data_IF_552335304449
#
_entry.id   IF_552335304449
#
_cell.length_a   1.000
_cell.length_b   1.000
_cell.length_c   1.000
_cell.angle_alpha   90.00
_cell.angle_beta   90.00
_cell.angle_gamma   90.00
#
_symmetry.space_group_name_H-M   'P 1'
#
loop_
_entity.id
_entity.type
_entity.pdbx_description
1 polymer ?
#
# COMPACT_ATOMS: atom_id res chain seq x y z
N UNK A 1 11.23 -1.04 -15.50
CA UNK A 1 11.13 -1.72 -13.65
C UNK A 1 12.35 -2.61 -13.13
N UNK A 2 13.46 -2.12 -12.82
CA UNK A 2 14.46 -2.75 -11.76
C UNK A 2 13.46 -3.27 -10.99
N UNK A 3 14.07 -4.33 -10.97
CA UNK A 3 13.50 -5.29 -9.56
C UNK A 3 13.18 -4.36 -8.22
N UNK A 4 12.33 -4.28 -7.47
CA UNK A 4 12.33 -4.19 -6.23
C UNK A 4 12.38 -5.51 -5.89
N UNK A 5 13.84 -4.88 -5.34
CA UNK A 5 14.45 -6.26 -3.90
C UNK A 5 13.16 -6.60 -2.78
N UNK A 6 12.78 -7.92 -2.90
CA UNK A 6 11.63 -8.48 -2.44
C UNK A 6 11.87 -8.18 -0.72
N UNK A 7 12.66 -7.55 -0.42
CA UNK A 7 13.07 -7.41 1.44
C UNK A 7 12.96 -6.11 1.71
N UNK A 8 13.04 -5.16 0.45
CA UNK A 8 13.25 -3.67 0.92
C UNK A 8 11.61 -2.85 1.71
N UNK A 9 11.96 -2.82 3.24
CA UNK A 9 10.70 -1.90 3.41
C UNK A 9 10.39 -1.21 2.94
N UNK A 10 8.98 -0.53 3.12
CA UNK A 10 8.32 0.32 2.91
C UNK A 10 8.73 1.53 3.71
N UNK A 11 9.35 2.68 3.17
CA UNK A 11 9.56 3.86 4.35
C UNK A 11 9.10 5.31 3.81
N UNK A 12 9.39 6.18 4.43
CA UNK A 12 9.43 7.56 3.66
C UNK A 12 10.64 7.78 2.58
N UNK A 13 11.96 7.50 2.72
CA UNK A 13 12.55 7.89 1.87
C UNK A 13 12.48 7.05 0.44
N UNK A 14 12.09 6.17 0.26
CA UNK A 14 11.38 4.85 -0.83
C UNK A 14 10.25 5.38 -1.12
N UNK A 15 9.09 5.96 -0.38
CA UNK A 15 8.30 6.71 -0.85
C UNK A 15 8.62 7.83 -1.66
N UNK A 16 9.38 8.73 -1.53
CA UNK A 16 9.95 9.97 -1.68
C UNK A 16 10.93 9.65 -3.16
N UNK A 17 11.30 9.15 -2.93
CA UNK A 17 12.43 8.16 -4.50
C UNK A 17 11.58 7.53 -5.44
N UNK A 18 10.12 7.08 -5.13
CA UNK A 18 9.41 6.42 -5.71
C UNK A 18 8.50 7.77 -6.50
N UNK A 19 8.44 8.78 -5.82
CA UNK A 19 7.76 10.03 -6.16
C UNK A 19 8.36 10.68 -7.13
N UNK A 20 9.91 10.93 -7.04
CA UNK A 20 10.60 11.83 -7.50
C UNK A 20 11.15 11.02 -9.04
N UNK A 21 10.79 9.48 -9.07
CA UNK A 21 10.54 8.71 -10.18
C UNK A 21 9.83 9.15 -11.11
N UNK A 22 8.49 9.23 -10.89
CA UNK A 22 7.23 9.56 -11.73
C UNK A 22 6.50 10.68 -11.99
N UNK A 23 7.85 11.47 -11.20
CA UNK A 23 6.93 13.07 -11.54
C UNK A 23 8.56 13.81 -12.06
N UNK A 24 7.92 14.75 -12.93
CA UNK A 24 8.60 16.00 -13.46
C UNK A 24 9.33 16.38 -12.32
N UNK A 25 11.08 16.51 -12.90
CA UNK A 25 11.86 17.44 -11.73
C UNK A 25 11.83 18.41 -10.70
N UNK A 26 10.87 19.46 -12.08
CA UNK A 26 10.60 20.84 -11.70
C UNK A 26 9.41 20.36 -10.20
N UNK A 27 8.74 18.94 -9.97
CA UNK A 27 8.04 18.59 -8.78
C UNK A 27 7.96 17.80 -8.21
N UNK A 28 9.69 17.65 -8.04
CA UNK A 28 10.44 17.12 -6.72
C UNK A 28 9.86 17.20 -5.76
N UNK A 29 9.26 16.04 -4.63
CA UNK A 29 9.31 16.33 -3.24
C UNK A 29 10.67 15.54 -2.49
N UNK A 30 10.53 16.41 -1.34
CA UNK A 30 11.91 15.42 -0.25
C UNK A 30 11.16 14.74 1.29
N UNK A 31 9.85 15.28 1.16
CA UNK A 31 9.04 14.85 2.30
C UNK A 31 7.37 15.09 1.82
N UNK A 32 6.80 14.63 2.74
CA UNK A 32 5.65 14.89 2.46
C UNK A 32 4.90 16.25 2.81
N UNK A 33 3.92 16.51 1.65
CA UNK A 33 2.91 17.80 1.34
C UNK A 33 3.34 19.13 2.45
N UNK A 34 3.42 19.95 2.48
CA UNK A 34 3.21 21.02 3.95
C UNK A 34 1.87 21.94 3.68
N UNK A 35 1.07 21.29 2.23
CA UNK A 35 -0.43 22.44 1.90
C UNK A 35 -1.58 21.27 1.41
N UNK A 36 -2.73 22.30 2.22
CA UNK A 36 -4.02 21.08 1.67
C UNK A 36 -3.90 21.09 -0.02
N UNK A 37 -4.23 19.91 -0.63
CA UNK A 37 -4.77 19.41 -1.85
C UNK A 37 -5.94 18.63 -1.78
N UNK A 38 -6.47 18.87 -2.86
CA UNK A 38 -7.93 18.11 -3.41
C UNK A 38 -7.66 17.11 -4.83
N UNK A 39 -8.85 16.55 -5.07
CA UNK A 39 -8.65 15.71 -6.09
C UNK A 39 -10.19 16.03 -6.25
N UNK A 40 -9.63 16.34 -7.97
CA UNK A 40 -11.25 16.19 -8.63
C UNK A 40 -10.66 17.26 -9.93
N UNK A 41 -11.65 18.20 -10.39
CA UNK A 41 -11.47 18.52 -11.75
C UNK A 41 -11.38 20.05 -11.91
N UNK A 42 -10.36 20.41 -12.37
CA UNK A 42 -10.95 22.27 -12.58
C UNK A 42 -11.64 22.28 -14.10
N UNK A 43 -12.72 23.02 -13.55
CA UNK A 43 -13.49 23.17 -15.17
C UNK A 43 -13.25 24.71 -15.10
N UNK A 44 -12.16 25.61 -15.13
CA UNK A 44 -12.26 27.02 -15.41
C UNK A 44 -12.90 27.91 -14.67
N UNK A 45 -13.84 28.05 -14.63
CA UNK A 45 -14.94 28.93 -13.63
C UNK A 45 -15.27 28.22 -12.48
N UNK A 46 -15.21 27.14 -12.41
CA UNK A 46 -15.50 26.24 -11.14
C UNK A 46 -14.20 25.18 -10.91
N UNK A 47 -14.15 25.08 -9.65
CA UNK A 47 -13.41 23.40 -9.43
C UNK A 47 -14.70 22.54 -8.88
N UNK A 48 -14.18 21.62 -9.44
CA UNK A 48 -15.25 20.25 -8.86
C UNK A 48 -14.10 19.47 -7.86
N UNK A 49 -14.03 19.52 -6.68
CA UNK A 49 -13.72 18.95 -5.83
C UNK A 49 -14.55 17.36 -5.30
N UNK A 50 -13.98 16.12 -5.75
CA UNK A 50 -14.15 15.10 -5.47
C UNK A 50 -14.05 14.57 -4.35
N UNK A 51 -12.58 14.74 -3.57
CA UNK A 51 -12.17 14.36 -2.74
C UNK A 51 -11.33 15.17 -1.69
N UNK A 52 -11.37 15.23 -0.44
CA UNK A 52 -10.38 15.74 0.48
C UNK A 52 -9.91 14.88 1.14
N UNK A 53 -8.22 14.87 1.21
CA UNK A 53 -7.41 14.15 1.97
C UNK A 53 -7.32 14.33 2.74
N UNK A 54 -6.23 13.73 3.62
CA UNK A 54 -5.50 14.51 5.27
C UNK A 54 -4.98 15.55 5.21
N UNK A 55 -5.40 16.40 6.14
CA UNK A 55 -4.59 17.36 6.45
C UNK A 55 -3.03 17.49 6.62
N UNK A 56 -2.31 18.36 6.04
CA UNK A 56 -1.09 18.77 5.83
C UNK A 56 -0.22 18.36 7.59
N UNK A 57 -0.85 17.99 8.37
CA UNK A 57 -0.35 18.33 10.06
C UNK A 57 -0.68 17.00 10.45
N UNK A 58 -1.30 16.21 10.15
CA UNK A 58 -1.88 14.89 10.46
C UNK A 58 -1.04 13.80 9.37
N UNK A 59 -0.14 14.16 8.62
CA UNK A 59 0.47 13.40 7.33
C UNK A 59 1.51 12.63 8.01
N UNK A 60 1.88 13.13 8.97
CA UNK A 60 3.30 12.35 9.81
C UNK A 60 2.86 11.32 10.58
N UNK A 61 1.92 11.25 11.28
CA UNK A 61 0.77 10.25 12.25
C UNK A 61 0.43 9.21 11.19
N UNK A 62 -0.31 9.48 10.21
CA UNK A 62 -0.86 8.68 9.36
C UNK A 62 0.08 8.08 8.67
N UNK A 63 0.82 8.50 8.03
CA UNK A 63 1.83 7.88 7.27
C UNK A 63 2.89 6.83 8.17
N UNK A 64 3.46 7.01 9.60
CA UNK A 64 4.20 6.05 10.42
C UNK A 64 3.20 5.17 10.78
N UNK A 65 2.08 5.13 10.95
CA UNK A 65 0.74 3.86 10.92
C UNK A 65 0.77 3.17 9.51
N UNK A 66 0.46 3.67 8.60
CA UNK A 66 1.04 2.85 7.61
C UNK A 66 2.05 2.14 7.26
N UNK A 67 2.95 3.03 7.56
CA UNK A 67 4.60 2.46 7.14
C UNK A 67 4.41 1.29 8.22
N UNK A 68 4.26 1.29 9.28
CA UNK A 68 4.26 0.43 10.55
C UNK A 68 3.48 -0.92 10.23
N UNK A 69 1.79 -0.70 9.87
CA UNK A 69 0.92 -1.94 9.24
C UNK A 69 1.85 -2.17 8.15
N UNK A 70 2.69 -1.66 6.78
CA UNK A 70 3.35 -2.54 6.34
C UNK A 70 4.36 -3.37 6.35
N UNK A 71 5.26 -2.44 7.33
CA UNK A 71 6.49 -3.44 8.12
C UNK A 71 5.81 -5.22 8.75
N UNK A 72 4.64 -4.92 9.67
CA UNK A 72 4.42 -5.70 10.23
C UNK A 72 3.29 -6.87 9.32
N UNK A 73 2.93 -6.68 8.27
CA UNK A 73 2.63 -7.39 6.87
C UNK A 73 3.41 -8.28 6.29
N UNK A 74 4.48 -7.59 6.47
CA UNK A 74 5.64 -8.20 5.41
C UNK A 74 6.57 -8.87 6.05
N UNK A 75 6.53 -8.93 7.76
CA UNK A 75 6.88 -9.85 8.90
C UNK A 75 6.69 -10.97 8.77
N UNK A 76 4.70 -10.95 8.62
CA UNK A 76 3.84 -11.96 8.98
C UNK A 76 4.26 -13.16 7.84
N UNK A 77 4.63 -12.13 6.32
CA UNK A 77 4.44 -13.07 4.84
C UNK A 77 5.91 -13.67 5.22
N UNK A 78 6.95 -13.04 5.56
CA UNK A 78 8.30 -13.60 5.85
C UNK A 78 8.15 -15.30 6.26
N UNK A 79 7.49 -15.22 7.61
CA UNK A 79 7.08 -16.50 8.84
C UNK A 79 6.81 -17.30 8.17
N UNK A 80 5.63 -17.23 7.42
CA UNK A 80 4.70 -17.94 6.64
C UNK A 80 5.51 -18.95 5.24
N UNK A 81 6.09 -18.06 4.77
CA UNK A 81 6.97 -18.00 3.35
C UNK A 81 8.37 -19.15 4.09
N UNK A 82 8.79 -19.09 5.57
CA UNK A 82 9.80 -19.66 6.00
C UNK A 82 9.22 -21.28 6.35
N UNK A 83 7.97 -21.10 6.70
CA UNK A 83 7.19 -22.17 7.56
C UNK A 83 6.85 -23.41 6.59
N UNK A 84 6.51 -22.58 5.13
CA UNK A 84 6.40 -23.26 4.16
C UNK A 84 7.59 -24.17 3.31
N UNK A 85 8.68 -23.40 3.47
CA UNK A 85 10.15 -24.37 3.19
C UNK A 85 10.48 -25.44 3.82
N UNK A 86 10.54 -25.45 5.16
CA UNK A 86 10.83 -25.90 6.40
C UNK A 86 9.93 -27.33 6.06
N UNK A 87 8.96 -27.78 5.49
CA UNK A 87 7.91 -28.91 5.59
C UNK A 87 7.37 -29.40 6.69
N UNK A 88 8.21 -28.51 7.90
CA UNK A 88 7.39 -28.52 9.16
C UNK A 88 5.61 -28.52 9.30
N UNK A 89 4.94 -29.78 8.87
CA UNK A 89 3.66 -29.59 8.84
C UNK A 89 3.66 -29.34 10.89
N UNK A 90 2.83 -28.24 11.23
CA UNK A 90 2.57 -28.29 12.85
C UNK A 90 2.30 -29.67 13.29
N UNK A 91 3.02 -30.10 13.92
CA UNK A 91 2.57 -31.67 14.68
C UNK A 91 1.86 -31.53 15.45
N UNK A 92 0.39 -31.60 15.09
CA UNK A 92 -0.85 -31.47 16.14
C UNK A 92 -0.78 -32.23 17.35
N UNK A 93 0.69 -33.28 17.38
CA UNK A 93 0.89 -33.97 18.84
C UNK A 93 1.83 -33.21 19.67
N UNK A 94 2.63 -32.38 18.81
CA UNK A 94 3.63 -31.85 19.73
C UNK A 94 2.79 -30.37 20.92
N UNK A 95 2.23 -29.88 20.24
CA UNK A 95 1.06 -29.05 21.17
C UNK A 95 0.49 -29.31 22.04
N UNK A 96 0.02 -30.34 22.14
CA UNK A 96 -0.76 -30.69 22.98
C UNK A 96 -0.10 -30.77 24.30
N UNK A 97 1.39 -31.31 24.36
CA UNK A 97 2.09 -31.63 25.56
C UNK A 97 2.34 -29.97 26.27
N UNK A 98 2.44 -29.06 25.71
CA UNK A 98 2.82 -27.53 26.18
C UNK A 98 2.16 -26.65 26.52
N UNK A 99 1.09 -26.74 26.65
CA UNK A 99 -0.33 -26.01 27.41
C UNK A 99 -0.38 -24.26 26.63
N UNK A 100 0.40 -24.06 25.90
CA UNK A 100 0.42 -22.54 25.31
C UNK A 100 -0.78 -22.33 24.06
N UNK A 101 -1.82 -22.11 24.54
CA UNK A 101 -2.92 -21.62 23.88
C UNK A 101 -1.94 -20.53 23.00
N UNK A 102 -1.21 -20.72 22.03
CA UNK A 102 -0.90 -19.43 20.90
C UNK A 102 -1.80 -19.48 19.96
N UNK A 103 -2.62 -18.64 20.17
CA UNK A 103 -3.92 -17.79 18.95
C UNK A 103 -3.24 -17.90 18.01
N UNK A 104 -3.59 -19.26 16.92
CA UNK A 104 -2.78 -18.67 15.87
C UNK A 104 -4.14 -17.52 15.08
N UNK A 105 -3.27 -16.64 14.79
CA UNK A 105 -3.72 -15.76 13.76
C UNK A 105 -3.37 -15.87 12.79
N UNK A 106 -4.07 -16.04 11.38
CA UNK A 106 -3.85 -16.88 10.32
C UNK A 106 -3.24 -14.80 9.41
N UNK A 107 -1.95 -15.20 8.42
CA UNK A 107 -1.36 -14.19 8.00
C UNK A 107 -2.93 -13.49 6.88
N UNK A 108 -2.70 -12.25 6.74
CA UNK A 108 -3.66 -11.36 6.17
C UNK A 108 -3.55 -11.88 4.70
N UNK A 109 -4.42 -12.01 4.11
CA UNK A 109 -4.57 -12.56 2.59
C UNK A 109 -3.79 -11.90 1.95
N UNK A 110 -2.61 -11.84 1.03
CA UNK A 110 -2.26 -10.95 0.25
C UNK A 110 -2.89 -9.98 -0.38
N UNK A 111 -3.91 -9.90 -1.09
CA UNK A 111 -4.72 -9.00 -1.87
C UNK A 111 -5.42 -8.19 -1.09
N UNK A 112 -6.05 -8.66 0.15
CA UNK A 112 -6.39 -7.63 1.28
C UNK A 112 -5.16 -7.07 2.09
N UNK A 113 -4.19 -7.39 2.06
CA UNK A 113 -3.12 -6.39 2.73
C UNK A 113 -2.63 -5.57 1.49
N UNK A 114 -2.63 -5.67 0.23
CA UNK A 114 -2.32 -4.76 -0.84
C UNK A 114 -3.24 -3.70 -1.16
N UNK A 115 -4.65 -4.32 -1.18
CA UNK A 115 -6.01 -3.12 -0.84
C UNK A 115 -5.74 -2.29 0.39
N UNK A 116 -5.57 -2.85 1.69
CA UNK A 116 -5.07 -1.58 2.46
C UNK A 116 -4.13 -0.91 2.69
N UNK A 117 -2.78 -1.10 1.95
CA UNK A 117 -1.73 -0.14 2.02
C UNK A 117 -1.69 0.63 1.09
N UNK A 118 -2.37 0.22 -0.38
CA UNK A 118 -2.48 1.21 -1.74
C UNK A 118 -3.91 1.82 -1.36
N UNK A 119 -4.53 1.57 -0.74
CA UNK A 119 -5.68 2.74 -0.22
C UNK A 119 -5.68 3.29 0.80
N UNK A 120 -5.03 2.97 1.95
CA UNK A 120 -4.69 3.56 2.51
C UNK A 120 -3.39 5.00 2.61
N UNK A 121 -2.76 4.68 1.54
CA UNK A 121 -1.55 5.69 0.63
C UNK A 121 -2.59 6.55 0.22
N UNK A 122 -3.35 6.13 -1.02
CA UNK A 122 -4.30 7.40 -2.02
C UNK A 122 -5.29 8.14 -0.72
N UNK A 123 -5.99 7.43 -0.12
CA UNK A 123 -6.31 8.28 0.89
C UNK A 123 -5.82 9.54 1.78
N UNK A 124 -4.88 9.16 2.14
CA UNK A 124 -3.88 9.97 3.27
C UNK A 124 -3.46 10.78 1.97
N UNK A 125 -3.04 10.54 0.83
CA UNK A 125 -2.23 11.61 -0.38
C UNK A 125 -1.39 12.40 -0.02
N UNK A 126 0.05 11.71 0.93
CA UNK A 126 0.96 12.17 1.08
C UNK A 126 1.77 13.79 0.16
N UNK A 127 1.79 13.11 -0.98
CA UNK A 127 2.38 14.18 -1.91
C UNK A 127 1.28 15.18 -2.63
N UNK A 128 1.86 16.32 -3.55
CA UNK A 128 1.19 17.13 -4.39
C UNK A 128 0.16 16.27 -5.64
N UNK A 129 1.88 15.79 -5.93
CA UNK A 129 1.27 14.83 -7.00
C UNK A 129 2.34 13.55 -7.09
N UNK A 130 1.55 12.72 -8.33
CA UNK A 130 1.91 11.01 -8.12
C UNK A 130 1.50 10.34 -7.29
N UNK A 131 0.56 10.67 -6.05
CA UNK A 131 0.19 9.59 -5.42
C UNK A 131 -0.67 8.34 -6.20
N UNK A 132 -1.59 8.50 -7.29
CA UNK A 132 -2.37 7.92 -8.03
C UNK A 132 -1.13 6.70 -8.68
N UNK A 133 -0.03 7.22 -9.01
CA UNK A 133 0.99 5.99 -9.57
C UNK A 133 1.79 5.60 -8.57
N UNK A 134 1.66 5.96 -7.37
CA UNK A 134 2.54 5.27 -6.18
C UNK A 134 1.45 4.22 -5.55
N UNK A 135 0.67 4.37 -5.68
CA UNK A 135 -1.00 4.01 -5.15
C UNK A 135 -0.81 2.12 -6.20
N UNK A 136 -0.90 2.47 -7.06
CA UNK A 136 -0.67 1.23 -8.25
C UNK A 136 0.47 0.27 -8.07
N UNK A 137 1.70 0.95 -8.02
CA UNK A 137 2.50 0.67 -7.50
C UNK A 137 2.60 -0.04 -6.42
N UNK A 138 2.16 0.41 -4.89
CA UNK A 138 1.91 -0.28 -4.15
C UNK A 138 1.36 -1.66 -3.97
N UNK A 139 0.28 -1.89 -4.61
CA UNK A 139 -0.29 -3.10 -5.20
C UNK A 139 0.38 -3.90 -5.74
N UNK A 140 0.76 -3.90 -6.98
CA UNK A 140 1.94 -4.58 -7.49
C UNK A 140 3.26 -5.25 -6.31
N UNK A 141 4.01 -4.16 -5.20
CA UNK A 141 4.74 -4.34 -4.17
C UNK A 141 4.38 -5.50 -3.57
N UNK A 142 3.41 -5.06 -2.88
CA UNK A 142 2.44 -5.86 -1.54
C UNK A 142 2.51 -7.09 -2.56
N UNK A 143 1.59 -7.76 -3.37
CA UNK A 143 1.45 -8.87 -4.27
C UNK A 143 2.94 -9.41 -4.41
N UNK A 144 4.06 -8.99 -4.44
CA UNK A 144 4.86 -9.24 -5.42
C UNK A 144 5.89 -10.10 -3.79
N UNK A 145 6.38 -9.06 -2.95
CA UNK A 145 6.55 -9.43 -1.47
C UNK A 145 5.69 -10.59 -0.83
N UNK A 146 4.51 -10.77 -1.25
CA UNK A 146 3.62 -11.91 -0.61
C UNK A 146 3.84 -13.05 -1.31
N UNK A 147 4.34 -13.36 -2.95
CA UNK A 147 4.28 -14.00 -3.69
C UNK A 147 3.44 -14.51 -4.14
N UNK A 148 2.23 -13.50 -3.99
CA UNK A 148 1.24 -13.31 -5.00
C UNK A 148 1.42 -13.65 -6.28
N UNK A 149 1.99 -12.82 -6.64
CA UNK A 149 2.13 -12.82 -8.47
C UNK A 149 3.64 -13.36 -8.94
N UNK A 150 3.53 -14.33 -9.96
CA UNK A 150 4.98 -14.94 -10.35
C UNK A 150 5.59 -13.59 -11.38
N UNK A 151 6.84 -13.79 -11.02
CA UNK A 151 8.07 -12.65 -11.47
C UNK A 151 7.80 -12.31 -12.11
N UNK A 152 7.39 -10.71 -13.22
CA UNK A 152 7.37 -10.52 -14.44
C UNK A 152 6.20 -10.46 -14.42
N UNK A 153 5.17 -11.06 -14.26
CA UNK A 153 3.25 -11.08 -14.59
C UNK A 153 3.25 -9.14 -13.74
N UNK A 154 2.37 -8.68 -14.32
CA UNK A 154 2.17 -7.17 -13.93
C UNK A 154 0.45 -7.23 -14.68
N UNK A 155 -0.03 -7.27 -12.80
CA UNK A 155 -1.80 -6.70 -13.12
C UNK A 155 -2.39 -5.38 -13.99
N UNK A 156 -3.15 -5.65 -14.33
CA UNK A 156 -3.98 -4.55 -15.30
C UNK A 156 -4.40 -3.69 -14.48
N UNK A 157 -3.87 -3.31 -12.99
CA UNK A 157 -4.75 -3.00 -11.63
C UNK A 157 -5.17 -1.16 -12.72
N UNK A 158 -4.40 -0.68 -13.33
CA UNK A 158 -5.11 0.93 -13.78
C UNK A 158 -6.01 0.29 -14.70
N UNK A 159 -6.61 -0.50 -15.84
CA UNK A 159 -7.30 -0.99 -16.57
C UNK A 159 -8.69 -0.78 -15.87
N UNK A 160 -8.08 -1.90 -14.88
CA UNK A 160 -9.51 -2.03 -13.96
C UNK A 160 -10.21 -1.23 -13.14
N UNK A 161 -9.32 -0.45 -12.32
CA UNK A 161 -9.60 0.78 -11.78
C UNK A 161 -10.47 1.77 -12.58
N UNK A 162 -10.17 2.20 -14.06
CA UNK A 162 -10.94 2.71 -15.08
C UNK A 162 -12.08 2.30 -15.79
N UNK A 163 -12.18 0.90 -15.87
CA UNK A 163 -13.31 0.42 -16.01
C UNK A 163 -13.92 0.40 -14.85
N UNK A 164 -14.04 0.52 -13.62
CA UNK A 164 -14.97 0.60 -12.19
C UNK A 164 -14.67 1.99 -11.69
N UNK A 165 -14.54 3.10 -12.29
CA UNK A 165 -14.09 4.43 -11.87
C UNK A 165 -15.15 4.93 -10.99
N UNK A 166 -16.24 4.75 -11.17
CA UNK A 166 -17.57 5.43 -10.29
C UNK A 166 -18.08 4.48 -9.11
N UNK A 167 -17.30 3.47 -9.23
CA UNK A 167 -17.15 2.55 -7.81
C UNK A 167 -15.94 3.11 -7.25
N UNK A 168 -15.33 3.26 -7.57
CA UNK A 168 -13.81 3.74 -6.86
C UNK A 168 -13.94 5.04 -6.59
N UNK A 169 -14.53 6.09 -6.73
CA UNK A 169 -14.68 6.90 -6.62
C UNK A 169 -15.91 7.32 -5.46
N UNK A 170 -16.78 6.21 -5.01
CA UNK A 170 -17.91 6.32 -4.49
C UNK A 170 -17.21 5.49 -3.04
N UNK A 171 -16.41 4.27 -3.55
CA UNK A 171 -15.39 4.46 -2.15
C UNK A 171 -14.52 5.20 -1.67
N UNK A 172 -13.76 6.17 -2.42
CA UNK A 172 -13.33 7.00 -1.51
C UNK A 172 -14.36 8.32 -0.64
N UNK A 173 -15.65 8.61 -1.28
CA UNK A 173 -15.92 9.45 -0.33
C UNK A 173 -16.85 9.09 0.27
N UNK A 174 -16.95 7.72 0.19
CA UNK A 174 -17.95 6.88 1.53
C UNK A 174 -17.15 7.55 2.90
N UNK A 175 -15.78 7.33 2.96
CA UNK A 175 -14.53 7.13 4.29
C UNK A 175 -14.40 8.72 4.14
N UNK A 176 -14.55 9.58 3.50
CA UNK A 176 -14.31 11.35 3.44
C UNK A 176 -15.13 12.33 4.25
#
# INVERSE_FOLDING_TARGET
>A
LRQADAHEPLTEERLVELQNTVIDPRFHEFTWRHRQNWIGKDLGHRQQIDFVPARPEDLQELMDGLLTMSSNLSDDLEEVRDQEKNDKSPSLVADFVNQRFEVYVPPMDPVVAAACIAFGFVYIHPFMDGNGRIHRYLIHDTLAKAGFTPRGIVLPVSAVILANLDDYIETLEHFS
#
